data_IF_444268902609
#
_entry.id   IF_444268902609
#
_cell.length_a   1.000
_cell.length_b   1.000
_cell.length_c   1.000
_cell.angle_alpha   90.00
_cell.angle_beta   90.00
_cell.angle_gamma   90.00
#
_symmetry.space_group_name_H-M   'P 1'
#
loop_
_entity.id
_entity.type
_entity.pdbx_description
1 polymer ?
#
# COMPACT_ATOMS: atom_id res chain seq x y z
N UNK A 1 25.54 -64.31 -33.68
CA UNK A 1 25.79 -63.80 -32.71
C UNK A 1 26.67 -62.71 -33.96
N UNK A 2 25.71 -61.48 -34.02
CA UNK A 2 26.29 -60.54 -34.82
C UNK A 2 25.85 -59.12 -33.96
N UNK A 3 26.83 -58.32 -33.19
CA UNK A 3 26.11 -57.50 -32.23
C UNK A 3 26.67 -55.79 -33.15
N UNK A 4 25.12 -55.64 -33.44
CA UNK A 4 25.17 -54.29 -34.35
C UNK A 4 24.99 -53.49 -33.52
N UNK A 5 26.66 -52.80 -33.07
CA UNK A 5 26.70 -51.47 -32.27
C UNK A 5 26.07 -49.96 -32.84
N UNK A 6 25.29 -49.49 -32.08
CA UNK A 6 24.94 -48.45 -32.34
C UNK A 6 25.46 -47.18 -32.04
N UNK A 7 26.22 -46.64 -32.86
CA UNK A 7 27.27 -45.34 -31.94
C UNK A 7 25.96 -44.47 -31.83
N UNK A 8 25.96 -44.32 -30.40
CA UNK A 8 25.31 -43.13 -30.33
C UNK A 8 26.32 -41.68 -30.28
N UNK A 9 26.21 -40.38 -30.81
CA UNK A 9 27.21 -40.03 -31.21
C UNK A 9 27.37 -38.73 -29.80
N UNK A 10 28.80 -38.64 -29.01
CA UNK A 10 28.93 -38.41 -27.82
C UNK A 10 28.41 -36.98 -27.67
N UNK A 11 29.15 -35.76 -29.14
CA UNK A 11 28.84 -34.54 -29.37
C UNK A 11 27.51 -33.92 -29.41
N UNK A 12 26.31 -34.69 -29.71
CA UNK A 12 24.70 -34.50 -29.40
C UNK A 12 24.15 -34.72 -28.55
N UNK A 13 24.84 -35.73 -27.14
CA UNK A 13 24.32 -35.68 -25.94
C UNK A 13 24.98 -34.19 -25.12
N UNK A 14 26.28 -34.13 -25.10
CA UNK A 14 26.61 -32.65 -24.54
C UNK A 14 25.87 -31.56 -25.00
N UNK A 15 25.32 -31.13 -25.98
CA UNK A 15 24.89 -29.75 -26.27
C UNK A 15 23.43 -30.04 -25.68
N UNK A 16 22.85 -31.17 -25.50
CA UNK A 16 21.86 -31.20 -24.97
C UNK A 16 21.71 -31.08 -23.30
N UNK A 17 22.22 -30.91 -23.00
CA UNK A 17 22.60 -31.09 -21.41
C UNK A 17 23.38 -29.69 -20.73
N UNK A 18 24.09 -28.82 -21.73
CA UNK A 18 23.66 -27.45 -21.54
C UNK A 18 22.74 -26.51 -21.67
N UNK A 19 21.62 -26.92 -22.47
CA UNK A 19 20.72 -26.42 -22.76
C UNK A 19 19.71 -26.11 -21.71
N UNK A 20 19.58 -27.30 -20.82
CA UNK A 20 18.76 -27.41 -19.33
C UNK A 20 19.36 -26.73 -17.92
N UNK A 21 20.51 -26.38 -17.78
CA UNK A 21 20.98 -25.55 -17.14
C UNK A 21 20.65 -24.30 -17.22
N UNK A 22 20.12 -23.48 -18.45
CA UNK A 22 20.09 -22.13 -18.63
C UNK A 22 18.86 -21.34 -18.29
N UNK A 23 18.02 -22.38 -18.34
CA UNK A 23 16.28 -21.89 -17.30
C UNK A 23 15.85 -22.08 -15.65
N UNK A 24 17.17 -22.36 -15.21
CA UNK A 24 17.02 -22.03 -13.39
C UNK A 24 17.36 -20.99 -13.12
N UNK A 25 18.17 -20.39 -13.61
CA UNK A 25 18.67 -18.69 -13.11
C UNK A 25 17.54 -17.81 -14.01
N UNK A 26 16.04 -17.54 -13.21
CA UNK A 26 15.57 -16.60 -14.22
C UNK A 26 14.15 -16.38 -13.78
N UNK A 27 13.96 -16.53 -12.39
CA UNK A 27 12.59 -16.52 -11.96
C UNK A 27 12.23 -15.79 -9.90
N UNK A 28 13.24 -14.91 -9.85
CA UNK A 28 12.90 -14.24 -8.59
C UNK A 28 13.20 -12.76 -8.77
N UNK A 29 13.20 -11.96 -10.15
CA UNK A 29 13.19 -10.40 -10.53
C UNK A 29 12.32 -9.68 -11.14
N UNK A 30 11.35 -10.46 -11.35
CA UNK A 30 10.51 -9.40 -11.96
C UNK A 30 9.20 -9.03 -11.40
N UNK A 31 8.67 -10.56 -10.37
CA UNK A 31 7.62 -10.06 -9.71
C UNK A 31 7.40 -8.86 -8.75
N UNK A 32 9.12 -8.81 -7.60
CA UNK A 32 9.45 -7.93 -7.23
C UNK A 32 9.60 -6.62 -7.39
N UNK A 33 9.73 -6.53 -8.60
CA UNK A 33 10.00 -5.36 -9.37
C UNK A 33 8.51 -4.73 -9.56
N UNK A 34 7.43 -5.84 -9.92
CA UNK A 34 6.00 -4.80 -10.04
C UNK A 34 5.30 -4.48 -9.09
N UNK A 35 5.39 -5.52 -8.14
CA UNK A 35 4.67 -5.10 -6.65
C UNK A 35 5.58 -3.84 -6.07
N UNK A 36 6.74 -2.99 -6.42
CA UNK A 36 7.49 -1.74 -5.78
C UNK A 36 6.72 -0.81 -7.35
N UNK A 37 5.95 -1.31 -8.36
CA UNK A 37 5.75 -0.30 -8.62
C UNK A 37 3.75 -0.06 -8.50
N UNK A 38 3.10 -1.33 -7.89
CA UNK A 38 1.53 -0.98 -7.27
C UNK A 38 1.70 0.25 -6.69
N UNK A 39 0.79 1.06 -7.38
CA UNK A 39 0.00 2.43 -6.87
C UNK A 39 -1.10 2.09 -5.83
N UNK A 40 -0.73 2.67 -4.63
CA UNK A 40 -1.70 2.38 -3.47
C UNK A 40 -2.73 3.51 -3.49
N UNK A 41 -3.80 3.75 -3.36
CA UNK A 41 -4.85 4.98 -3.23
C UNK A 41 -5.31 4.79 -1.66
N UNK A 42 -4.96 6.22 -0.66
CA UNK A 42 -5.54 6.32 0.25
C UNK A 42 -6.65 7.15 0.63
N UNK A 43 -8.03 6.91 0.82
CA UNK A 43 -9.05 8.10 0.48
C UNK A 43 -9.78 7.87 2.40
N UNK A 44 -10.03 9.24 2.66
CA UNK A 44 -10.26 9.07 3.83
C UNK A 44 -11.91 9.72 4.05
N UNK A 45 -12.80 9.22 4.65
CA UNK A 45 -14.19 9.31 4.65
C UNK A 45 -14.78 9.80 5.94
N UNK A 46 -15.57 11.21 6.72
CA UNK A 46 -16.30 10.72 7.68
C UNK A 46 -17.59 10.45 7.79
N UNK A 47 -17.41 9.73 9.66
CA UNK A 47 -18.56 9.00 9.81
C UNK A 47 -19.73 10.33 10.11
N UNK A 48 -20.82 9.66 9.56
CA UNK A 48 -22.29 10.30 9.98
C UNK A 48 -23.06 9.83 10.56
N UNK A 49 -23.83 10.55 11.20
CA UNK A 49 -24.71 9.93 12.48
C UNK A 49 -25.96 10.00 11.43
N UNK A 50 -26.67 10.44 10.77
CA UNK A 50 -28.03 10.87 10.16
C UNK A 50 -27.74 11.09 8.51
N UNK A 51 -28.35 10.30 7.66
CA UNK A 51 -28.43 10.21 6.59
C UNK A 51 -29.67 12.05 6.13
N UNK A 52 -29.87 12.75 5.91
CA UNK A 52 -30.60 13.56 5.28
C UNK A 52 -30.69 13.50 4.01
N UNK A 53 -30.80 12.74 2.91
CA UNK A 53 -31.11 12.75 1.65
C UNK A 53 -29.99 11.76 0.83
N UNK A 54 -29.72 10.58 0.84
CA UNK A 54 -28.54 9.81 0.67
C UNK A 54 -27.44 10.07 -0.16
N UNK A 55 -26.81 11.18 0.66
CA UNK A 55 -25.45 11.22 0.93
C UNK A 55 -24.32 10.50 1.47
N UNK A 56 -25.16 9.51 2.38
CA UNK A 56 -24.27 8.37 3.25
C UNK A 56 -24.43 7.01 2.50
N UNK A 57 -23.04 6.32 2.97
CA UNK A 57 -23.82 4.94 2.92
C UNK A 57 -23.10 4.15 4.24
N UNK A 58 -23.48 3.09 4.36
CA UNK A 58 -22.83 1.85 5.48
C UNK A 58 -21.86 1.07 4.63
N UNK A 59 -20.88 1.22 5.50
CA UNK A 59 -19.25 0.60 4.73
C UNK A 59 -18.73 -0.40 6.46
N UNK A 60 -18.86 -1.63 6.22
CA UNK A 60 -18.34 -2.41 6.79
C UNK A 60 -16.72 -2.53 7.51
N UNK A 61 -15.98 -1.83 8.27
CA UNK A 61 -14.68 -1.78 8.53
C UNK A 61 -14.77 -2.90 9.78
N UNK A 62 -13.02 -3.50 9.36
CA UNK A 62 -12.69 -4.40 9.77
C UNK A 62 -13.40 -6.09 9.03
N UNK A 63 -11.75 -6.43 8.93
CA UNK A 63 -12.22 -8.41 8.35
C UNK A 63 -12.87 -9.24 9.56
N UNK A 64 -12.15 -9.49 10.37
CA UNK A 64 -12.34 -10.49 11.58
C UNK A 64 -13.56 -9.68 12.25
N UNK A 65 -14.33 -8.54 13.00
CA UNK A 65 -15.10 -8.10 13.43
C UNK A 65 -15.68 -7.39 12.79
N UNK A 66 -16.60 -7.21 11.42
CA UNK A 66 -16.99 -6.21 10.81
C UNK A 66 -17.94 -4.90 11.90
N UNK A 67 -17.60 -3.70 11.82
CA UNK A 67 -18.57 -2.49 12.34
C UNK A 67 -18.65 -1.63 11.01
N UNK A 68 -20.06 -1.65 11.32
CA UNK A 68 -20.84 -0.90 10.05
C UNK A 68 -20.85 0.36 10.54
N UNK A 69 -19.73 1.06 9.63
CA UNK A 69 -20.22 2.38 10.21
C UNK A 69 -20.69 3.31 8.99
N UNK A 70 -21.54 4.22 9.40
CA UNK A 70 -22.31 5.08 7.89
C UNK A 70 -21.14 6.19 7.58
N UNK A 71 -20.75 6.44 6.70
CA UNK A 71 -19.95 6.91 6.60
C UNK A 71 -20.69 8.47 5.17
N UNK A 72 -20.33 9.54 4.95
CA UNK A 72 -19.99 9.93 3.52
C UNK A 72 -19.74 9.56 2.65
N UNK A 73 -20.32 9.72 1.20
CA UNK A 73 -20.16 8.93 -0.32
C UNK A 73 -18.80 9.44 -1.32
N UNK A 74 -18.61 10.66 -0.21
CA UNK A 74 -17.27 11.85 -0.86
C UNK A 74 -16.44 11.71 -0.02
N UNK A 75 -14.81 11.51 -0.31
CA UNK A 75 -13.87 11.93 0.73
C UNK A 75 -13.62 13.01 1.18
N UNK A 76 -13.61 13.89 2.36
CA UNK A 76 -12.96 14.84 2.22
C UNK A 76 -11.37 15.35 2.33
N UNK A 77 -10.25 13.77 2.24
CA UNK A 77 -9.17 13.59 1.85
C UNK A 77 -8.56 12.92 0.93
N UNK A 78 -7.41 12.92 0.39
CA UNK A 78 -6.89 11.55 -0.80
C UNK A 78 -5.53 11.82 -1.08
N UNK A 79 -5.40 10.77 -1.81
CA UNK A 79 -3.68 10.74 -2.17
C UNK A 79 -3.37 12.13 -2.78
N UNK A 80 -4.34 13.00 -3.34
CA UNK A 80 -3.51 13.97 -4.21
C UNK A 80 -3.00 14.70 -2.47
N UNK A 81 -3.37 14.95 -2.04
CA UNK A 81 -2.99 15.97 -0.39
C UNK A 81 -1.51 15.14 -0.24
N UNK A 82 -0.93 13.77 0.01
CA UNK A 82 -0.32 12.94 0.66
C UNK A 82 1.27 13.11 0.25
N UNK A 83 2.24 13.49 1.17
CA UNK A 83 4.10 13.72 0.81
C UNK A 83 4.50 12.33 1.51
N UNK A 84 4.21 11.91 2.28
CA UNK A 84 5.07 10.69 2.85
C UNK A 84 4.02 9.82 3.49
N UNK A 85 4.39 8.67 3.57
CA UNK A 85 3.87 7.15 4.17
C UNK A 85 4.74 6.53 4.99
N UNK A 86 4.63 6.43 6.50
CA UNK A 86 5.65 5.47 6.84
C UNK A 86 4.73 4.42 7.46
N UNK A 87 5.17 3.42 7.60
CA UNK A 87 4.90 2.09 8.90
C UNK A 87 5.72 2.20 9.90
N UNK A 88 5.16 2.36 11.03
CA UNK A 88 5.75 2.73 12.57
C UNK A 88 5.18 1.57 13.24
N UNK A 89 7.07 1.30 14.33
CA UNK A 89 6.01 -0.17 15.37
C UNK A 89 5.29 0.79 16.42
N UNK A 90 4.29 0.35 17.06
CA UNK A 90 3.78 0.47 18.21
C UNK A 90 3.84 -0.63 19.39
N UNK A 91 3.62 -0.17 20.79
CA UNK A 91 3.46 -1.31 21.53
C UNK A 91 2.10 -1.74 21.05
N UNK A 92 2.08 -3.18 20.85
CA UNK A 92 1.06 -4.10 20.44
C UNK A 92 0.73 -4.40 19.06
N UNK A 93 1.45 -3.84 18.17
CA UNK A 93 1.77 -3.55 16.90
C UNK A 93 2.49 -3.04 15.55
N UNK A 94 1.59 -2.36 14.81
CA UNK A 94 2.29 -1.45 13.95
C UNK A 94 1.16 -0.09 13.58
N UNK A 95 1.65 0.82 13.03
CA UNK A 95 0.78 1.97 12.64
C UNK A 95 1.20 2.47 11.12
N UNK A 96 0.27 3.14 10.56
CA UNK A 96 0.76 3.80 9.12
C UNK A 96 0.29 4.94 9.22
N UNK A 97 1.65 5.71 9.25
CA UNK A 97 1.61 7.07 9.34
C UNK A 97 1.67 7.90 8.27
N UNK A 98 0.09 8.57 7.50
CA UNK A 98 0.27 9.02 6.58
C UNK A 98 0.31 10.55 6.73
N UNK A 99 0.98 11.80 6.05
CA UNK A 99 1.61 12.71 6.16
C UNK A 99 1.14 13.64 4.66
N UNK A 100 0.29 14.62 5.48
CA UNK A 100 -0.32 15.58 4.09
C UNK A 100 0.83 16.83 3.95
N UNK A 101 0.53 17.38 2.69
CA UNK A 101 0.87 18.80 3.03
C UNK A 101 0.19 19.76 3.39
N UNK A 102 0.38 20.93 3.26
CA UNK A 102 -0.41 22.21 3.88
C UNK A 102 -1.42 22.29 3.32
N UNK A 103 -2.10 21.75 1.96
CA UNK A 103 -3.93 22.29 2.00
C UNK A 103 -4.21 20.77 2.95
N UNK A 104 -4.09 19.55 2.93
CA UNK A 104 -4.28 18.26 3.78
C UNK A 104 -3.91 18.72 4.82
N UNK A 105 -3.15 19.17 5.48
CA UNK A 105 -3.31 19.61 6.72
C UNK A 105 -4.38 20.68 6.98
N UNK A 106 -4.63 21.44 6.30
CA UNK A 106 -5.68 22.70 6.98
C UNK A 106 -6.89 21.62 7.08
N UNK A 107 -7.13 20.51 5.85
CA UNK A 107 -8.14 20.11 5.83
C UNK A 107 -8.33 18.94 6.68
N UNK A 108 -7.56 18.13 7.12
CA UNK A 108 -7.52 17.41 8.41
C UNK A 108 -7.53 18.23 9.78
N UNK A 109 -7.06 18.88 10.05
CA UNK A 109 -7.33 20.58 10.85
C UNK A 109 -8.89 20.32 11.22
N UNK A 110 -9.72 20.79 9.97
CA UNK A 110 -10.60 21.37 10.08
C UNK A 110 -11.55 20.65 10.73
N UNK A 111 -11.33 19.40 9.76
CA UNK A 111 -12.18 18.07 10.13
C UNK A 111 -12.31 17.77 11.89
N UNK A 112 -10.54 17.22 11.85
CA UNK A 112 -10.65 17.16 13.29
C UNK A 112 -10.82 17.76 14.81
N UNK A 113 -11.10 18.96 14.41
CA UNK A 113 -12.04 19.85 15.00
C UNK A 113 -13.45 19.75 15.31
N UNK A 114 -13.91 20.07 14.15
CA UNK A 114 -15.14 19.84 14.17
C UNK A 114 -16.13 18.87 14.11
N UNK A 115 -15.45 17.48 14.38
CA UNK A 115 -16.05 16.31 13.88
C UNK A 115 -15.53 15.04 15.50
N UNK A 116 -14.86 15.96 16.25
CA UNK A 116 -14.33 15.39 17.41
C UNK A 116 -15.98 14.49 18.04
N UNK A 117 -15.17 13.10 18.21
CA UNK A 117 -15.81 11.45 18.61
C UNK A 117 -16.75 11.11 17.52
N UNK A 118 -16.61 11.73 16.05
CA UNK A 118 -16.62 10.61 14.96
C UNK A 118 -15.77 9.59 14.37
N UNK A 119 -15.69 9.20 13.76
CA UNK A 119 -14.66 7.69 13.07
C UNK A 119 -14.35 8.62 11.93
N UNK A 120 -13.11 8.98 11.52
CA UNK A 120 -12.56 8.61 10.02
C UNK A 120 -12.52 7.36 9.60
N UNK A 121 -13.19 6.68 8.34
CA UNK A 121 -13.26 5.70 7.74
C UNK A 121 -11.84 6.03 6.67
N UNK A 122 -10.87 4.75 6.73
CA UNK A 122 -10.07 4.80 5.91
C UNK A 122 -9.66 3.78 4.93
N UNK A 123 -10.05 4.32 3.77
CA UNK A 123 -10.42 3.65 2.55
C UNK A 123 -8.61 3.48 1.70
N UNK A 124 -8.57 1.78 1.13
CA UNK A 124 -6.87 1.88 0.09
C UNK A 124 -7.92 1.14 -0.40
N UNK A 125 -7.17 1.42 -2.05
CA UNK A 125 -6.83 0.46 -3.33
C UNK A 125 -5.66 0.10 -3.91
N UNK A 126 -4.98 -1.01 -3.04
CA UNK A 126 -3.79 -1.62 -3.56
C UNK A 126 -3.59 -2.89 -4.15
N UNK A 127 -4.67 -3.64 -3.75
CA UNK A 127 -5.38 -5.11 -5.00
C UNK A 127 -6.23 -5.09 -5.23
N UNK A 128 -7.29 -4.59 -4.16
CA UNK A 128 -8.85 -4.65 -4.11
C UNK A 128 -8.81 -3.83 -2.82
N UNK A 129 -10.07 -3.15 -3.36
CA UNK A 129 -10.41 -1.65 -2.83
C UNK A 129 -11.08 -2.14 -1.20
N UNK A 130 -10.21 -1.91 -0.20
CA UNK A 130 -11.01 -2.15 0.97
C UNK A 130 -10.85 -0.98 2.11
N UNK A 131 -12.14 -1.42 3.23
CA UNK A 131 -11.70 -0.62 4.61
C UNK A 131 -10.56 -1.09 5.43
N UNK A 132 -9.96 -0.51 5.67
CA UNK A 132 -8.72 -0.68 6.68
C UNK A 132 -8.76 -0.25 7.78
N UNK A 133 -9.10 1.02 8.23
CA UNK A 133 -9.57 1.24 9.57
C UNK A 133 -10.11 2.45 9.60
N UNK A 134 -11.01 2.72 10.73
CA UNK A 134 -12.27 3.35 11.15
C UNK A 134 -11.60 4.35 12.56
N UNK A 135 -10.42 5.18 12.81
CA UNK A 135 -9.99 5.40 14.67
C UNK A 135 -11.07 6.67 14.69
N UNK A 136 -11.40 6.37 16.08
CA UNK A 136 -11.87 8.10 16.40
C UNK A 136 -11.36 8.86 16.62
N UNK A 137 -12.23 10.78 16.24
CA UNK A 137 -11.06 11.50 16.66
C UNK A 137 -11.68 12.48 18.00
N UNK A 138 -10.21 11.77 18.66
CA UNK A 138 -9.71 12.31 19.60
C UNK A 138 -9.49 13.45 19.83
N UNK A 139 -8.97 13.95 19.11
CA UNK A 139 -8.38 15.49 19.41
C UNK A 139 -7.86 16.17 17.92
N UNK A 140 -7.31 17.47 17.99
CA UNK A 140 -7.28 18.04 16.54
C UNK A 140 -5.93 17.27 16.11
N UNK A 141 -5.71 17.59 14.93
CA UNK A 141 -4.70 17.15 14.06
C UNK A 141 -4.16 18.04 13.34
N UNK A 142 -3.58 19.07 13.80
CA UNK A 142 -2.90 20.31 13.15
C UNK A 142 -1.53 20.13 12.62
N UNK A 143 -0.67 18.61 12.85
CA UNK A 143 0.38 18.70 12.31
C UNK A 143 0.01 18.17 11.46
N UNK A 144 -0.68 17.73 10.73
CA UNK A 144 -0.67 16.87 9.50
C UNK A 144 -0.64 15.51 9.04
N UNK A 145 -0.60 14.78 10.74
CA UNK A 145 0.01 13.58 10.33
C UNK A 145 -1.14 12.67 10.88
N UNK A 146 -1.54 11.99 10.14
CA UNK A 146 -3.12 10.71 10.35
C UNK A 146 -2.25 9.36 10.95
N UNK A 147 -2.09 9.02 12.20
CA UNK A 147 -1.58 7.68 12.40
C UNK A 147 -2.93 7.07 12.87
N UNK A 148 -3.14 5.51 12.07
CA UNK A 148 -3.90 4.71 12.29
C UNK A 148 -3.63 3.30 12.51
N UNK A 149 -4.00 2.38 13.06
CA UNK A 149 -3.91 0.81 13.11
C UNK A 149 -4.45 0.15 11.66
N UNK A 150 -3.94 -0.01 10.49
CA UNK A 150 -4.23 -1.07 9.83
C UNK A 150 -4.89 -2.22 9.90
N UNK A 151 -6.42 -2.27 9.60
CA UNK A 151 -6.88 -4.16 9.40
C UNK A 151 -6.44 -4.83 8.22
N UNK A 152 -4.67 -5.17 8.49
CA UNK A 152 -3.90 -6.00 7.18
C UNK A 152 -2.81 -6.78 7.85
N UNK A 153 -1.91 -7.20 7.06
CA UNK A 153 -1.02 -7.92 7.85
C UNK A 153 0.36 -7.12 8.15
N UNK A 154 1.29 -7.07 8.42
CA UNK A 154 2.72 -6.25 8.21
C UNK A 154 3.12 -6.09 7.09
N UNK A 155 3.18 -7.43 5.87
CA UNK A 155 3.80 -7.31 4.44
C UNK A 155 2.57 -6.51 3.84
N UNK A 156 1.57 -6.37 3.69
CA UNK A 156 0.21 -5.98 3.30
C UNK A 156 0.07 -4.25 3.38
N UNK A 157 0.90 -3.74 4.84
CA UNK A 157 1.23 -2.70 5.10
C UNK A 157 2.34 -2.11 4.54
N UNK A 158 3.04 -3.06 4.64
CA UNK A 158 4.47 -2.05 4.11
C UNK A 158 4.24 -1.78 2.30
N UNK A 159 3.33 -2.69 1.54
CA UNK A 159 3.22 -2.41 0.40
C UNK A 159 2.07 -1.57 0.28
N UNK A 160 1.30 -0.93 1.05
CA UNK A 160 0.60 -0.18 1.25
C UNK A 160 1.73 1.49 1.08
N UNK A 161 1.98 1.29 2.13
CA UNK A 161 2.96 2.59 2.59
C UNK A 161 4.20 2.75 0.97
N UNK A 162 4.53 1.93 0.46
CA UNK A 162 5.32 2.08 -0.40
C UNK A 162 4.64 2.57 -1.81
N UNK A 163 3.41 1.62 -1.94
CA UNK A 163 2.52 2.12 -3.33
C UNK A 163 1.90 3.71 -2.94
N UNK A 164 1.75 3.89 -1.70
CA UNK A 164 1.36 5.83 -1.33
C UNK A 164 2.18 6.29 -1.29
N UNK A 165 3.64 5.86 -1.30
CA UNK A 165 4.89 6.74 -1.58
C UNK A 165 5.15 7.09 -2.76
N UNK A 166 5.02 6.01 -3.73
CA UNK A 166 4.91 6.03 -5.11
C UNK A 166 3.87 6.71 -5.57
N UNK A 167 3.09 6.99 -5.30
CA UNK A 167 1.48 8.31 -6.13
C UNK A 167 2.48 9.28 -5.41
N UNK A 168 3.06 9.45 -4.24
CA UNK A 168 3.29 11.00 -3.84
C UNK A 168 4.51 11.43 -5.00
N UNK A 169 5.39 10.63 -5.12
CA UNK A 169 6.18 10.92 -6.13
C UNK A 169 5.79 11.19 -7.34
N UNK A 170 4.76 10.60 -8.31
CA UNK A 170 4.47 10.22 -9.03
C UNK A 170 3.68 11.73 -9.40
N UNK A 171 2.86 12.30 -8.40
CA UNK A 171 2.11 13.61 -7.98
C UNK A 171 2.97 14.74 -7.71
N UNK A 172 4.22 14.60 -7.88
CA UNK A 172 5.53 15.74 -7.45
C UNK A 172 5.35 15.85 -6.25
N UNK A 173 4.55 15.52 -5.38
CA UNK A 173 4.58 15.89 -3.49
C UNK A 173 5.74 15.71 -2.81
N UNK A 174 6.51 14.67 -3.09
CA UNK A 174 8.01 13.89 -2.60
C UNK A 174 8.79 13.89 -3.74
N UNK A 175 9.85 14.56 -3.43
CA UNK A 175 11.32 14.00 -4.24
C UNK A 175 11.94 12.81 -4.25
N UNK A 176 12.14 12.21 -5.87
CA UNK A 176 12.34 11.11 -5.92
C UNK A 176 13.39 10.48 -5.35
N UNK A 177 13.55 9.29 -4.71
CA UNK A 177 15.00 9.35 -3.56
C UNK A 177 15.88 8.99 -4.80
N UNK A 178 16.93 9.88 -4.69
CA UNK A 178 18.35 9.72 -5.75
C UNK A 178 18.81 8.19 -5.63
N UNK A 179 19.13 7.77 -6.55
CA UNK A 179 19.82 6.54 -6.27
C UNK A 179 21.14 6.60 -5.96
N UNK A 180 21.63 6.04 -4.61
CA UNK A 180 22.81 5.76 -3.92
C UNK A 180 23.93 5.28 -4.85
N UNK A 181 24.68 5.70 -5.33
CA UNK A 181 25.63 5.37 -6.35
C UNK A 181 26.32 3.71 -5.80
N UNK A 182 25.75 2.73 -6.43
CA UNK A 182 26.38 1.70 -6.33
C UNK A 182 28.13 1.53 -6.06
N UNK A 183 27.98 0.93 -4.91
CA UNK A 183 29.42 0.52 -4.22
C UNK A 183 29.81 -0.26 -4.83
N UNK A 184 30.19 -0.38 -6.40
CA UNK A 184 31.75 -0.99 -7.09
C UNK A 184 32.78 -1.87 -6.43
N UNK A 185 32.53 -2.80 -5.34
CA UNK A 185 33.39 -3.68 -4.42
C UNK A 185 34.38 -3.91 -5.54
N UNK A 186 35.56 -3.23 -5.71
CA UNK A 186 36.95 -3.51 -6.31
C UNK A 186 37.44 -4.72 -5.53
#
# INVERSE_FOLDING_TARGET
>A
MKLLRNAINPFLAATVLTAVLALAVGCASSEEKEKRKEASSLRLFLEQEFDPGDKTTLVPVFRANPVLVRIEKIPFLDEGHLIDAQLVDVVGGFAIVASFDFHGTLVLDNVSNSFRGRRIAIYSMFTDGRWLAAPVINGRVSDGRLVFTPDCTREEAERIVNGLNNVAIKLGNKPKPGKEPKEDNF
#
